data_IF_074759774348
#
_entry.id   IF_074759774348
#
_cell.length_a   1.000
_cell.length_b   1.000
_cell.length_c   1.000
_cell.angle_alpha   90.00
_cell.angle_beta   90.00
_cell.angle_gamma   90.00
#
_symmetry.space_group_name_H-M   'P 1'
#
loop_
_entity.id
_entity.type
_entity.pdbx_description
1 polymer ?
#
# COMPACT_ATOMS: atom_id res chain seq x y z
N UNK A 1 -7.91 11.31 1.89
CA UNK A 1 -7.81 10.64 0.59
C UNK A 1 -8.90 11.15 -0.21
N UNK A 2 -8.94 11.25 -1.19
CA UNK A 2 -10.03 11.49 -2.58
C UNK A 2 -11.09 10.44 -2.67
N UNK A 3 -12.40 11.11 -3.07
CA UNK A 3 -13.30 10.12 -3.64
C UNK A 3 -13.00 9.64 -5.12
N UNK A 4 -13.58 8.68 -5.78
CA UNK A 4 -13.04 7.78 -6.83
C UNK A 4 -12.67 7.13 -7.18
N UNK A 5 -11.63 6.81 -6.20
CA UNK A 5 -10.85 5.72 -5.96
C UNK A 5 -10.62 4.14 -6.49
N UNK A 6 -9.83 3.68 -7.33
CA UNK A 6 -10.22 2.24 -7.49
C UNK A 6 -10.45 1.03 -6.44
N UNK A 7 -9.91 1.85 -5.42
CA UNK A 7 -10.59 1.11 -4.16
C UNK A 7 -11.79 1.21 -3.40
N UNK A 8 -12.51 2.23 -3.98
CA UNK A 8 -13.75 3.09 -3.16
C UNK A 8 -15.01 2.07 -4.17
N UNK A 9 -14.30 1.81 -5.52
CA UNK A 9 -14.81 1.16 -6.61
C UNK A 9 -14.91 -0.52 -6.28
N UNK A 10 -13.75 -0.71 -5.47
CA UNK A 10 -13.47 -2.50 -5.11
C UNK A 10 -15.07 -2.29 -3.48
N UNK A 11 -14.76 -1.35 -3.04
CA UNK A 11 -15.04 -2.06 -1.86
C UNK A 11 -16.86 -1.61 -2.02
N UNK A 12 -17.60 -0.75 -2.37
CA UNK A 12 -18.76 0.11 -2.65
C UNK A 12 -19.55 -0.66 -3.37
N UNK A 13 -19.01 -0.73 -5.16
CA UNK A 13 -19.61 -1.54 -6.40
C UNK A 13 -19.50 -2.87 -6.39
N UNK A 14 -18.40 -3.50 -6.42
CA UNK A 14 -17.73 -4.55 -6.16
C UNK A 14 -17.94 -5.54 -5.37
N UNK A 15 -18.13 -4.58 -4.59
CA UNK A 15 -18.73 -4.84 -2.84
C UNK A 15 -17.43 -6.34 -2.34
N UNK A 16 -16.52 -5.66 -2.21
CA UNK A 16 -15.56 -6.29 -1.84
C UNK A 16 -14.69 -6.53 -0.32
N UNK A 17 -15.26 -7.18 0.09
CA UNK A 17 -14.25 -7.21 2.18
C UNK A 17 -13.32 -6.83 2.28
N UNK A 18 -12.06 -6.83 1.64
CA UNK A 18 -10.79 -6.90 2.15
C UNK A 18 -10.49 -6.01 1.14
N UNK A 19 -10.05 -4.54 1.05
CA UNK A 19 -9.54 -3.73 0.43
C UNK A 19 -8.99 -2.70 1.05
N UNK A 20 -7.70 -2.69 0.47
CA UNK A 20 -6.54 -1.57 1.06
C UNK A 20 -5.40 -1.03 -0.07
N UNK A 21 -4.72 0.16 0.09
CA UNK A 21 -4.07 0.86 -0.19
C UNK A 21 -2.96 1.56 0.54
N UNK A 22 -2.23 0.81 -0.41
CA UNK A 22 -0.31 0.60 0.11
C UNK A 22 0.50 2.48 -0.39
N UNK A 23 0.48 3.05 0.98
CA UNK A 23 1.56 4.24 0.68
C UNK A 23 2.71 3.93 1.28
N UNK A 24 4.14 3.38 0.56
CA UNK A 24 5.45 3.10 0.63
C UNK A 24 5.95 3.93 1.32
N UNK A 25 7.20 3.72 1.81
CA UNK A 25 8.38 4.44 2.22
C UNK A 25 8.30 5.92 1.45
N UNK A 26 8.73 6.92 1.35
CA UNK A 26 8.99 7.68 2.94
C UNK A 26 7.99 8.75 3.08
N UNK A 27 8.44 9.30 4.44
CA UNK A 27 7.62 10.75 5.11
C UNK A 27 7.72 11.79 4.25
N UNK A 28 8.15 12.09 2.79
CA UNK A 28 8.55 13.31 2.09
C UNK A 28 10.03 13.75 1.89
N UNK A 29 10.77 12.80 2.50
CA UNK A 29 12.27 12.88 2.35
C UNK A 29 12.99 12.99 1.31
N UNK A 30 12.68 11.69 0.16
CA UNK A 30 13.12 11.44 -1.16
C UNK A 30 12.23 11.56 -1.88
N UNK A 31 10.91 10.75 -1.20
CA UNK A 31 9.16 10.81 -2.25
C UNK A 31 9.01 9.84 -3.04
N UNK A 32 9.05 10.60 -4.17
CA UNK A 32 9.27 9.82 -5.61
C UNK A 32 10.56 9.15 -6.36
N UNK A 33 11.70 9.36 -5.51
CA UNK A 33 13.06 9.39 -6.05
C UNK A 33 13.94 8.81 -4.74
N UNK A 34 12.66 7.63 -3.55
CA UNK A 34 13.74 6.91 -2.72
C UNK A 34 14.99 6.17 -3.25
N UNK A 35 15.73 5.93 -2.43
CA UNK A 35 17.23 5.69 -2.70
C UNK A 35 16.85 3.90 -2.59
N UNK A 36 17.84 3.27 -3.34
CA UNK A 36 17.71 1.92 -3.93
C UNK A 36 18.06 1.48 -2.88
N UNK A 37 18.58 1.38 -2.21
CA UNK A 37 19.21 0.76 -0.18
C UNK A 37 17.84 0.60 0.27
N UNK A 38 16.49 1.25 -0.10
CA UNK A 38 15.57 0.75 0.52
C UNK A 38 14.43 0.42 -0.31
N UNK A 39 14.85 -0.35 -1.47
CA UNK A 39 13.85 -1.55 -2.35
C UNK A 39 13.62 -2.42 -1.43
N UNK A 40 14.22 -3.25 -0.58
CA UNK A 40 14.53 -4.57 -0.35
C UNK A 40 14.06 -4.39 0.74
N UNK A 41 13.96 -3.32 1.96
CA UNK A 41 13.60 -3.24 3.02
C UNK A 41 12.10 -2.76 3.39
N UNK A 42 11.46 -1.96 2.10
CA UNK A 42 10.03 -1.60 1.67
C UNK A 42 9.62 -2.71 1.55
N UNK A 43 10.12 -3.79 0.32
CA UNK A 43 9.78 -5.02 0.17
C UNK A 43 9.17 -5.69 1.01
N UNK A 44 10.52 -5.93 1.89
CA UNK A 44 9.74 -7.27 3.66
C UNK A 44 8.97 -6.46 4.75
N UNK A 45 8.85 -5.27 4.52
CA UNK A 45 7.92 -5.02 5.45
C UNK A 45 6.40 -4.84 4.74
N UNK A 46 6.48 -4.37 3.75
CA UNK A 46 4.98 -4.77 2.83
C UNK A 46 4.66 -6.17 2.70
N UNK A 47 5.37 -7.07 2.77
CA UNK A 47 5.25 -8.59 2.79
C UNK A 47 4.82 -9.00 3.61
N UNK A 48 5.78 -8.48 5.01
CA UNK A 48 5.17 -8.61 6.01
C UNK A 48 3.98 -8.83 6.62
N UNK A 49 3.64 -7.39 6.37
CA UNK A 49 1.99 -6.87 6.65
C UNK A 49 1.15 -7.77 5.66
N UNK A 50 1.08 -8.49 4.80
CA UNK A 50 0.41 -9.36 4.09
C UNK A 50 0.22 -10.12 4.59
N UNK A 51 1.02 -10.82 4.90
CA UNK A 51 1.39 -12.16 6.03
C UNK A 51 0.64 -11.51 6.94
N UNK A 52 0.81 -10.99 7.83
CA UNK A 52 0.10 -10.68 9.10
C UNK A 52 -1.41 -10.32 9.41
N UNK A 53 -1.98 -9.85 7.75
CA UNK A 53 -3.16 -9.72 7.35
C UNK A 53 -4.05 -10.33 7.09
N UNK A 54 -3.40 -11.61 6.58
CA UNK A 54 -3.77 -13.23 5.60
C UNK A 54 -3.63 -14.71 6.47
N UNK A 55 -2.83 -14.64 7.28
CA UNK A 55 -2.96 -15.87 8.23
C UNK A 55 -3.44 -15.92 9.38
#
# INVERSE_FOLDING_TARGET
LSSGLSVDYMAGVLNKSVVYLYKLRDKNEYGFLLPPEYIIPTGEETLDSLVAMFN
#
